data_IF_594121640405
#
_entry.id   IF_594121640405
#
_cell.length_a   1.000
_cell.length_b   1.000
_cell.length_c   1.000
_cell.angle_alpha   90.00
_cell.angle_beta   90.00
_cell.angle_gamma   90.00
#
_symmetry.space_group_name_H-M   'P 1'
#
loop_
_entity.id
_entity.type
_entity.pdbx_description
1 polymer ?
#
# COMPACT_ATOMS: atom_id res chain seq x y z
N UNK A 1 -0.10 50.50 32.74
CA UNK A 1 0.84 50.44 33.55
C UNK A 1 1.44 48.48 33.94
N UNK A 2 3.08 48.58 33.20
CA UNK A 2 3.97 47.91 33.87
C UNK A 2 3.33 46.11 33.51
N UNK A 3 4.46 45.57 33.24
CA UNK A 3 5.89 45.43 32.70
C UNK A 3 6.28 44.62 31.73
N UNK A 4 7.28 44.83 31.45
CA UNK A 4 8.09 44.05 30.67
C UNK A 4 8.54 42.87 31.36
N UNK A 5 9.63 41.87 31.10
CA UNK A 5 10.75 40.69 31.39
C UNK A 5 10.25 39.31 29.87
N UNK A 6 11.35 40.17 29.79
CA UNK A 6 12.87 40.19 29.18
C UNK A 6 13.74 38.27 29.41
N UNK A 7 14.28 38.12 27.99
CA UNK A 7 15.40 37.47 27.97
C UNK A 7 15.41 36.11 28.51
N UNK A 8 16.10 35.26 27.64
CA UNK A 8 16.85 34.11 27.46
C UNK A 8 17.44 33.42 26.68
N UNK A 9 18.17 34.37 25.59
CA UNK A 9 19.17 33.91 24.70
C UNK A 9 20.43 32.81 25.74
N UNK A 10 20.10 31.71 25.21
CA UNK A 10 21.79 30.97 25.12
C UNK A 10 21.65 29.42 24.35
N UNK A 11 22.73 30.00 23.03
CA UNK A 11 24.05 29.80 23.05
C UNK A 11 24.04 28.71 21.82
N UNK A 12 24.25 28.39 20.95
CA UNK A 12 25.05 27.31 19.80
C UNK A 12 26.13 26.64 20.37
N UNK A 13 26.53 25.62 20.13
CA UNK A 13 27.79 25.05 20.39
C UNK A 13 27.66 24.08 19.11
N UNK A 14 28.64 24.26 18.06
CA UNK A 14 29.21 24.29 17.15
C UNK A 14 29.98 22.27 18.02
N UNK A 15 29.39 21.48 16.97
CA UNK A 15 30.68 20.61 16.91
C UNK A 15 31.21 20.08 15.80
N UNK A 16 32.10 20.32 14.67
CA UNK A 16 33.52 20.29 14.28
C UNK A 16 33.70 18.24 14.34
N UNK A 17 33.56 18.29 13.08
CA UNK A 17 34.56 17.73 11.98
C UNK A 17 35.65 16.70 12.93
N UNK A 18 35.75 15.30 12.32
CA UNK A 18 36.55 14.74 12.26
C UNK A 18 36.86 14.22 10.79
N UNK A 19 37.74 14.60 10.42
CA UNK A 19 38.26 14.37 9.46
C UNK A 19 39.81 13.24 10.07
N UNK A 20 39.40 11.86 9.89
CA UNK A 20 40.46 10.49 9.46
C UNK A 20 41.43 10.33 8.55
N UNK A 21 42.46 11.39 8.37
CA UNK A 21 43.51 11.28 7.31
C UNK A 21 44.39 9.26 7.66
N UNK A 22 43.96 9.16 6.64
CA UNK A 22 45.76 8.41 6.12
C UNK A 22 46.77 7.84 6.80
N UNK A 23 46.81 6.58 6.03
CA UNK A 23 47.88 5.75 6.31
C UNK A 23 48.56 5.46 5.26
N UNK A 24 49.38 6.30 3.82
CA UNK A 24 49.93 5.68 3.28
C UNK A 24 51.15 4.73 3.85
N UNK A 25 51.17 4.11 3.48
CA UNK A 25 52.30 2.58 3.97
C UNK A 25 53.32 2.51 2.64
N UNK A 26 54.17 3.28 2.35
CA UNK A 26 54.95 3.00 1.23
C UNK A 26 55.69 1.90 2.28
N UNK A 27 56.03 0.53 1.32
CA UNK A 27 57.02 -0.30 1.38
C UNK A 27 58.07 -0.20 -0.30
N UNK A 28 59.08 0.51 -0.30
CA UNK A 28 60.14 -0.37 -0.81
C UNK A 28 60.81 -1.09 -0.79
N UNK A 29 61.10 -2.55 -1.08
CA UNK A 29 62.12 -2.64 -0.70
C UNK A 29 62.39 -4.23 -1.39
N UNK A 30 62.65 -4.36 -2.64
CA UNK A 30 64.02 -5.44 -3.16
C UNK A 30 63.76 -7.08 -2.43
N UNK A 31 63.92 -8.32 -3.89
CA UNK A 31 64.13 -9.47 -3.35
C UNK A 31 63.88 -9.99 -4.45
N UNK A 32 64.55 -10.63 -5.48
CA UNK A 32 64.34 -11.19 -6.68
C UNK A 32 64.53 -12.91 -5.59
N UNK A 33 63.60 -13.51 -5.92
CA UNK A 33 63.62 -15.14 -5.84
C UNK A 33 62.62 -16.04 -6.88
N UNK A 34 62.99 -16.38 -7.56
CA UNK A 34 62.22 -17.32 -8.73
C UNK A 34 62.25 -18.79 -8.19
N UNK A 35 60.94 -18.77 -7.60
CA UNK A 35 60.55 -20.25 -6.86
C UNK A 35 59.32 -20.57 -8.26
N UNK A 36 59.35 -21.15 -8.95
CA UNK A 36 58.46 -22.18 -9.55
C UNK A 36 57.89 -22.87 -8.61
N UNK A 37 56.40 -22.61 -8.51
CA UNK A 37 55.70 -23.02 -7.71
C UNK A 37 53.84 -23.53 -8.78
N UNK A 38 54.17 -24.66 -8.94
CA UNK A 38 52.63 -25.76 -9.56
C UNK A 38 51.23 -24.63 -9.49
N UNK A 39 50.98 -24.56 -10.46
CA UNK A 39 50.04 -24.16 -10.73
C UNK A 39 48.67 -25.48 -10.32
N UNK A 40 48.18 -25.50 -9.09
CA UNK A 40 46.97 -25.94 -8.32
C UNK A 40 45.61 -25.04 -9.17
N UNK A 41 45.20 -25.93 -10.17
CA UNK A 41 43.74 -25.16 -10.61
C UNK A 41 42.52 -25.59 -9.81
N UNK A 42 42.45 -24.57 -8.70
CA UNK A 42 41.58 -24.38 -7.62
C UNK A 42 40.26 -24.26 -9.03
N UNK A 43 39.65 -25.10 -9.06
CA UNK A 43 38.56 -25.68 -9.32
C UNK A 43 37.21 -24.71 -8.22
N UNK A 44 36.63 -23.46 -8.41
CA UNK A 44 36.30 -22.70 -7.67
C UNK A 44 34.79 -23.42 -8.44
N UNK A 45 34.66 -24.50 -7.51
CA UNK A 45 32.60 -24.78 -7.76
C UNK A 45 31.90 -23.51 -7.50
N UNK A 46 31.62 -22.93 -8.48
CA UNK A 46 30.37 -21.66 -8.34
C UNK A 46 29.23 -23.06 -7.88
N UNK A 47 29.02 -22.59 -6.61
CA UNK A 47 27.80 -23.61 -5.91
C UNK A 47 26.73 -22.45 -6.17
N UNK A 48 25.89 -22.98 -7.68
CA UNK A 48 24.49 -21.98 -8.13
C UNK A 48 23.70 -21.82 -6.75
N UNK A 49 23.58 -20.78 -6.21
CA UNK A 49 22.42 -20.84 -5.36
C UNK A 49 21.04 -21.04 -5.55
N UNK A 50 20.24 -21.85 -4.83
CA UNK A 50 19.29 -22.38 -5.74
C UNK A 50 18.39 -21.27 -5.65
N UNK A 51 18.13 -21.05 -7.34
CA UNK A 51 17.06 -19.97 -7.12
C UNK A 51 15.90 -20.28 -6.74
N UNK A 52 15.27 -19.51 -6.17
CA UNK A 52 14.13 -19.66 -5.45
C UNK A 52 13.49 -18.97 -6.30
N UNK A 53 12.59 -19.69 -6.80
CA UNK A 53 11.45 -19.90 -7.44
C UNK A 53 10.18 -18.99 -7.43
N UNK A 54 10.72 -17.58 -7.86
CA UNK A 54 9.28 -16.67 -8.03
C UNK A 54 7.74 -17.18 -7.56
N UNK A 55 7.14 -17.03 -6.49
CA UNK A 55 5.63 -17.18 -6.80
C UNK A 55 5.29 -16.68 -8.18
N UNK A 56 4.57 -17.57 -9.10
CA UNK A 56 4.21 -17.12 -10.23
C UNK A 56 2.43 -17.81 -9.93
N UNK A 57 1.67 -16.43 -10.87
CA UNK A 57 0.64 -16.48 -10.80
C UNK A 57 -0.48 -17.49 -11.74
N UNK A 58 -1.39 -17.33 -11.72
CA UNK A 58 -2.63 -18.19 -13.31
C UNK A 58 -3.57 -17.10 -12.89
N UNK A 59 -4.05 -16.52 -14.13
CA UNK A 59 -5.14 -16.07 -13.88
C UNK A 59 -5.99 -16.02 -15.09
N UNK A 60 -7.52 -16.66 -15.05
CA UNK A 60 -7.89 -16.63 -16.46
C UNK A 60 -9.82 -16.63 -15.71
N UNK A 61 -10.32 -16.08 -16.91
CA UNK A 61 -10.12 -15.68 -18.33
C UNK A 61 -9.09 -14.53 -18.56
N UNK A 62 -9.39 -13.64 -16.65
CA UNK A 62 -8.07 -12.33 -17.34
C UNK A 62 -9.32 -10.94 -18.16
N UNK A 63 -8.68 -10.15 -17.85
CA UNK A 63 -9.39 -9.10 -19.40
C UNK A 63 -10.22 -7.67 -17.97
N UNK A 64 -11.33 -7.91 -19.11
CA UNK A 64 -12.02 -6.38 -17.89
C UNK A 64 -12.92 -7.47 -17.01
N UNK A 65 -12.90 -6.57 -15.89
CA UNK A 65 -13.85 -7.07 -14.82
C UNK A 65 -14.65 -6.10 -14.06
N UNK A 66 -15.80 -6.55 -13.72
CA UNK A 66 -16.98 -5.10 -13.07
C UNK A 66 -17.03 -6.16 -11.62
N UNK A 67 -16.44 -5.66 -10.67
CA UNK A 67 -16.99 -5.54 -9.13
C UNK A 67 -17.96 -5.40 -8.71
N UNK A 68 -19.07 -5.67 -7.78
CA UNK A 68 -20.47 -5.31 -7.72
C UNK A 68 -20.13 -6.00 -6.06
N UNK A 69 -20.92 -4.88 -5.26
CA UNK A 69 -20.67 -5.02 -3.62
C UNK A 69 -22.04 -4.05 -3.67
N UNK A 70 -22.52 -5.26 -2.34
CA UNK A 70 -23.97 -4.42 -1.32
C UNK A 70 -23.26 -3.43 -1.05
N UNK A 71 -23.66 -4.03 0.75
CA UNK A 71 -22.89 -2.52 1.49
C UNK A 71 -21.25 -2.40 1.86
N UNK A 72 -20.80 -1.42 1.54
CA UNK A 72 -19.76 -1.04 2.05
C UNK A 72 -19.48 -0.03 3.16
N UNK A 73 -18.46 -0.28 3.93
CA UNK A 73 -18.14 0.46 5.08
C UNK A 73 -16.75 0.94 4.98
N UNK A 74 -16.44 2.39 4.92
CA UNK A 74 -15.54 3.32 5.59
C UNK A 74 -15.51 3.53 7.20
N UNK A 75 -14.48 3.40 7.86
CA UNK A 75 -14.81 3.58 9.31
C UNK A 75 -13.62 4.23 10.07
N UNK A 76 -14.00 5.49 10.48
CA UNK A 76 -12.75 6.23 11.45
C UNK A 76 -12.16 5.48 12.72
N UNK A 77 -11.09 4.90 12.86
CA UNK A 77 -11.00 3.69 14.00
C UNK A 77 -10.69 4.63 14.83
N UNK A 78 -10.24 6.54 15.08
CA UNK A 78 -9.90 7.10 15.88
C UNK A 78 -11.13 7.17 16.55
N UNK A 79 -12.18 8.00 15.88
CA UNK A 79 -13.46 8.55 16.25
C UNK A 79 -14.67 7.71 16.53
N UNK A 80 -14.21 6.80 15.53
CA UNK A 80 -15.63 5.73 15.78
C UNK A 80 -16.92 5.47 14.82
N UNK A 81 -16.59 7.30 14.06
CA UNK A 81 -17.24 7.24 12.84
C UNK A 81 -17.47 6.59 11.87
N UNK A 82 -18.32 5.80 11.13
CA UNK A 82 -19.01 5.21 9.78
C UNK A 82 -19.38 5.78 9.00
N UNK A 83 -18.62 5.81 7.33
CA UNK A 83 -19.92 6.05 6.36
C UNK A 83 -20.16 4.93 5.78
N UNK A 84 -21.51 4.77 5.46
CA UNK A 84 -21.94 3.36 4.85
C UNK A 84 -23.03 3.82 3.80
N UNK A 85 -22.44 2.80 2.73
CA UNK A 85 -22.67 3.30 1.59
C UNK A 85 -23.62 1.98 1.12
N UNK A 86 -24.71 2.09 0.20
CA UNK A 86 -25.76 1.20 0.33
C UNK A 86 -25.28 -0.06 -1.03
N UNK A 87 -24.67 0.44 -2.12
CA UNK A 87 -23.44 -0.41 -2.77
C UNK A 87 -22.43 0.63 -3.57
N UNK A 88 -21.73 -0.26 -3.93
CA UNK A 88 -20.21 0.01 -5.01
C UNK A 88 -20.24 -0.53 -5.70
N UNK A 89 -19.40 -0.14 -6.62
CA UNK A 89 -19.40 -0.74 -7.81
C UNK A 89 -17.65 -0.25 -8.39
N UNK A 90 -16.40 -1.45 -8.84
CA UNK A 90 -15.22 -1.10 -8.84
C UNK A 90 -15.28 -1.88 -10.34
N UNK A 91 -14.34 -1.05 -11.74
CA UNK A 91 -14.27 -1.74 -12.53
C UNK A 91 -12.74 -1.56 -12.84
N UNK A 92 -12.25 -2.58 -13.36
CA UNK A 92 -10.96 -3.00 -13.25
C UNK A 92 -10.32 -3.75 -14.77
N UNK A 93 -9.54 -4.10 -15.11
CA UNK A 93 -8.82 -5.08 -15.74
C UNK A 93 -7.76 -6.08 -14.93
N UNK A 94 -7.45 -7.51 -15.44
CA UNK A 94 -6.57 -8.35 -14.87
C UNK A 94 -5.98 -9.06 -16.00
N UNK A 95 -4.77 -8.88 -15.54
CA UNK A 95 -3.76 -9.73 -16.81
C UNK A 95 -4.02 -11.48 -17.30
N UNK A 96 -4.29 -11.61 -17.93
CA UNK A 96 -4.76 -13.38 -18.61
C UNK A 96 -3.39 -14.27 -18.81
N UNK A 97 -3.37 -15.45 -18.27
CA UNK A 97 -2.45 -16.20 -18.35
C UNK A 97 -1.70 -17.14 -17.43
N UNK A 98 -0.32 -17.33 -17.22
CA UNK A 98 0.02 -18.46 -16.10
C UNK A 98 1.43 -17.84 -16.03
N UNK A 99 2.41 -17.95 -15.36
CA UNK A 99 3.84 -17.67 -14.81
C UNK A 99 3.60 -15.79 -14.78
N UNK A 100 2.68 -15.55 -14.24
CA UNK A 100 1.91 -14.00 -14.28
C UNK A 100 2.93 -13.56 -12.58
N UNK A 101 3.81 -12.24 -12.63
CA UNK A 101 4.26 -11.75 -11.19
C UNK A 101 2.88 -11.41 -10.53
N UNK A 102 3.07 -11.64 -9.35
CA UNK A 102 1.75 -11.33 -8.05
C UNK A 102 1.99 -9.86 -8.26
N UNK A 103 2.63 -8.85 -8.34
CA UNK A 103 2.72 -7.49 -8.62
C UNK A 103 2.13 -7.22 -9.58
N UNK A 104 1.02 -6.46 -9.71
CA UNK A 104 0.26 -5.80 -10.70
C UNK A 104 -0.27 -6.66 -11.49
N UNK A 105 -0.93 -7.98 -10.68
CA UNK A 105 -1.85 -8.77 -11.43
C UNK A 105 -3.47 -8.33 -11.94
N UNK A 106 -3.47 -7.36 -11.39
CA UNK A 106 -4.89 -6.62 -11.99
C UNK A 106 -4.59 -5.02 -11.50
N UNK A 107 -5.71 -3.91 -12.09
CA UNK A 107 -5.83 -2.60 -12.05
C UNK A 107 -7.45 -2.59 -11.80
N UNK A 108 -7.24 -1.80 -10.24
CA UNK A 108 -8.68 -1.00 -10.68
C UNK A 108 -8.67 0.10 -11.25
N UNK A 109 -9.97 0.65 -12.05
CA UNK A 109 -9.62 1.76 -13.02
C UNK A 109 -10.53 2.75 -12.44
N UNK A 110 -11.51 1.99 -11.99
CA UNK A 110 -12.66 3.24 -11.06
C UNK A 110 -13.44 2.26 -10.17
N UNK A 111 -13.69 3.31 -9.03
CA UNK A 111 -14.68 2.81 -7.89
C UNK A 111 -15.49 4.15 -7.15
N UNK A 112 -17.12 3.23 -8.30
CA UNK A 112 -18.14 4.25 -7.59
C UNK A 112 -19.04 4.11 -6.23
N UNK A 113 -19.42 4.50 -5.36
CA UNK A 113 -20.11 4.56 -4.11
C UNK A 113 -21.14 4.95 -4.47
N UNK A 114 -22.52 4.63 -4.17
CA UNK A 114 -24.18 5.23 -4.22
C UNK A 114 -24.77 4.73 -2.33
N UNK A 115 -25.54 6.24 -2.76
CA UNK A 115 -26.56 6.14 -0.90
C UNK A 115 -25.35 5.81 0.53
N UNK A 116 -23.99 6.24 0.26
CA UNK A 116 -23.86 7.05 1.37
C UNK A 116 -24.17 7.90 2.37
N UNK A 117 -24.28 7.38 3.58
CA UNK A 117 -24.49 8.47 4.54
C UNK A 117 -23.64 8.22 5.95
N UNK A 118 -23.38 9.39 6.80
CA UNK A 118 -23.22 8.78 7.97
C UNK A 118 -23.78 9.93 9.38
N UNK A 119 -24.32 8.98 9.85
CA UNK A 119 -25.77 9.02 10.80
C UNK A 119 -27.19 9.87 10.30
N UNK A 120 -27.03 9.24 8.82
CA UNK A 120 -27.94 9.89 7.87
C UNK A 120 -28.01 10.84 7.28
N UNK A 121 -26.75 11.36 7.06
CA UNK A 121 -26.04 12.49 6.87
C UNK A 121 -25.88 12.21 5.25
N UNK A 122 -26.32 12.46 3.89
CA UNK A 122 -25.47 12.75 2.93
C UNK A 122 -23.97 12.44 2.67
N UNK A 123 -23.41 11.47 2.17
CA UNK A 123 -22.23 11.32 2.08
C UNK A 123 -21.33 11.06 0.74
N UNK A 124 -20.61 11.97 0.15
CA UNK A 124 -20.00 11.68 -0.92
C UNK A 124 -18.73 11.29 -0.78
N UNK A 125 -18.55 10.09 -1.59
CA UNK A 125 -17.03 9.40 -1.27
C UNK A 125 -16.34 9.49 -2.60
N UNK A 126 -15.34 9.71 -3.14
CA UNK A 126 -14.58 10.20 -4.80
C UNK A 126 -13.36 9.08 -4.53
N UNK A 127 -12.70 8.18 -5.04
CA UNK A 127 -12.01 7.27 -5.29
C UNK A 127 -10.86 8.09 -6.75
N UNK A 128 -9.55 8.35 -6.83
CA UNK A 128 -8.86 8.92 -7.82
C UNK A 128 -7.84 7.69 -8.25
N UNK A 129 -7.37 7.95 -9.71
CA UNK A 129 -6.76 7.43 -10.13
C UNK A 129 -6.58 6.15 -10.23
N UNK A 130 -5.43 5.15 -10.74
CA UNK A 130 -5.21 3.90 -10.86
C UNK A 130 -4.59 3.16 -9.60
N UNK A 131 -5.86 1.86 -8.94
CA UNK A 131 -5.05 1.43 -7.75
C UNK A 131 -4.97 -0.09 -8.22
N UNK A 132 -3.77 -0.34 -8.86
CA UNK A 132 -2.97 -2.10 -8.67
C UNK A 132 -2.93 -2.69 -7.98
N UNK A 133 -3.58 -4.16 -8.64
CA UNK A 133 -4.27 -5.23 -7.51
C UNK A 133 -2.99 -5.99 -7.87
N UNK A 134 -2.56 -6.63 -5.96
CA UNK A 134 -1.35 -7.41 -5.83
C UNK A 134 -1.72 -8.51 -5.13
N UNK A 135 -1.26 -9.95 -5.96
CA UNK A 135 -1.36 -11.40 -5.15
C UNK A 135 -0.16 -11.02 -4.40
N UNK A 136 0.11 -11.80 -2.97
CA UNK A 136 1.13 -12.21 -2.02
C UNK A 136 0.76 -13.61 -1.68
N UNK A 137 -0.02 -14.28 -1.65
CA UNK A 137 -0.35 -15.66 -1.41
C UNK A 137 -1.34 -16.46 -1.48
N UNK A 138 -1.29 -17.76 -1.95
CA UNK A 138 -2.75 -18.49 -2.06
C UNK A 138 -2.76 -19.78 -1.07
N UNK A 139 -4.06 -20.21 -0.63
CA UNK A 139 -4.27 -21.32 0.13
C UNK A 139 -4.79 -22.32 -0.83
N UNK A 140 -3.97 -23.35 -1.13
CA UNK A 140 -4.91 -24.44 -2.24
C UNK A 140 -6.20 -24.93 -1.47
N UNK A 141 -5.74 -25.39 -0.50
CA UNK A 141 -7.32 -25.77 0.12
C UNK A 141 -8.29 -25.36 0.26
N UNK A 142 -8.29 -23.97 0.69
CA UNK A 142 -9.42 -22.63 0.61
C UNK A 142 -9.86 -22.27 -0.63
N UNK A 143 -9.02 -22.50 -1.78
CA UNK A 143 -8.97 -21.83 -2.76
C UNK A 143 -9.01 -19.97 -2.44
N UNK A 144 -8.23 -19.28 -1.87
CA UNK A 144 -8.50 -18.06 -1.38
C UNK A 144 -6.70 -17.68 -1.95
N UNK A 145 -6.85 -16.33 -2.52
CA UNK A 145 -6.08 -15.62 -2.76
C UNK A 145 -5.42 -14.83 -1.81
N UNK A 146 -4.91 -14.38 -1.02
CA UNK A 146 -4.44 -12.82 -0.39
C UNK A 146 -3.64 -12.17 -1.34
N UNK A 147 -4.15 -10.56 -1.02
CA UNK A 147 -4.71 -9.61 -1.95
C UNK A 147 -3.91 -8.20 -1.28
N UNK A 148 -3.40 -7.22 -2.22
CA UNK A 148 -3.59 -5.94 -1.31
C UNK A 148 -3.90 -5.16 -2.68
N UNK A 149 -4.51 -3.98 -2.32
CA UNK A 149 -4.89 -2.87 -3.75
C UNK A 149 -4.35 -1.47 -2.61
N UNK A 150 -3.50 -1.02 -3.76
CA UNK A 150 -2.47 0.07 -3.53
C UNK A 150 -2.67 1.49 -4.38
N UNK A 151 -1.81 2.13 -4.05
CA UNK A 151 -1.88 3.70 -4.73
C UNK A 151 -3.34 4.02 -4.62
N UNK A 152 -4.19 4.17 -3.55
CA UNK A 152 -5.46 4.56 -2.62
C UNK A 152 -5.41 5.55 -2.40
N UNK A 153 -5.71 6.86 -3.48
CA UNK A 153 -6.29 7.99 -2.87
C UNK A 153 -7.59 8.54 -3.11
N UNK A 154 -8.18 9.70 -2.36
CA UNK A 154 -9.63 10.05 -2.24
C UNK A 154 -9.97 11.29 -1.64
N UNK A 155 -11.29 11.44 -1.61
CA UNK A 155 -12.19 12.76 -0.97
C UNK A 155 -13.35 11.31 -0.13
N UNK A 156 -13.54 12.32 0.68
CA UNK A 156 -14.93 12.15 1.20
C UNK A 156 -15.35 13.86 1.38
N UNK A 157 -16.65 14.49 1.58
CA UNK A 157 -17.18 15.37 1.38
C UNK A 157 -18.84 15.14 2.00
N UNK A 158 -19.17 16.30 3.02
CA UNK A 158 -20.45 16.15 3.17
C UNK A 158 -21.02 17.94 3.55
N UNK A 159 -21.68 17.64 2.09
CA UNK A 159 -22.00 19.28 1.41
C UNK A 159 -23.03 19.79 2.83
N UNK A 160 -24.13 19.26 3.17
CA UNK A 160 -24.82 19.56 4.86
C UNK A 160 -24.15 20.75 5.36
N UNK A 161 -23.04 20.43 5.27
CA UNK A 161 -21.96 20.99 6.79
C UNK A 161 -20.86 21.51 6.40
N UNK A 162 -20.29 21.97 4.86
CA UNK A 162 -18.79 21.78 4.69
C UNK A 162 -18.15 20.99 4.99
N UNK A 163 -17.91 19.81 5.27
CA UNK A 163 -16.88 18.97 5.70
C UNK A 163 -16.47 18.75 4.21
N UNK A 164 -15.57 18.40 4.27
CA UNK A 164 -13.99 17.83 3.48
C UNK A 164 -13.16 16.99 4.01
N UNK A 165 -12.47 15.99 3.07
CA UNK A 165 -11.37 15.47 4.02
C UNK A 165 -10.68 14.86 2.62
N UNK A 166 -9.30 14.86 2.80
CA UNK A 166 -8.62 13.66 1.53
C UNK A 166 -8.46 12.17 2.19
N UNK A 167 -8.91 11.57 1.85
CA UNK A 167 -7.94 9.89 1.97
C UNK A 167 -6.98 9.45 1.24
N UNK A 168 -6.00 9.38 1.81
CA UNK A 168 -4.52 8.48 1.50
C UNK A 168 -3.98 7.69 2.63
N UNK A 169 -2.79 6.85 1.94
CA UNK A 169 -2.07 6.33 3.02
C UNK A 169 -0.83 7.39 3.59
N UNK A 170 -0.41 6.29 5.19
CA UNK A 170 0.40 7.19 5.81
C UNK A 170 1.37 8.35 4.97
N UNK A 171 1.64 9.02 5.05
CA UNK A 171 2.48 10.29 4.89
C UNK A 171 1.30 11.67 3.84
N UNK A 172 0.32 10.92 3.67
CA UNK A 172 -0.60 12.64 2.76
C UNK A 172 -0.49 12.75 1.75
N UNK A 173 1.14 13.02 0.89
CA UNK A 173 0.79 13.21 -0.04
C UNK A 173 1.19 11.95 -1.08
N UNK A 174 1.56 10.89 -0.56
CA UNK A 174 2.35 10.02 -1.41
C UNK A 174 1.64 9.43 -2.26
N UNK A 175 0.34 9.06 -2.47
CA UNK A 175 -0.56 8.71 -2.69
C UNK A 175 -0.74 6.91 -2.81
N UNK A 176 -0.04 6.64 -1.29
CA UNK A 176 0.28 5.27 -0.75
C UNK A 176 -0.55 3.88 -0.42
N UNK A 177 -2.08 5.13 -0.03
CA UNK A 177 -2.86 4.24 0.06
C UNK A 177 -3.57 2.87 -0.35
N UNK A 178 -3.28 1.78 1.05
CA UNK A 178 -3.51 0.53 0.78
C UNK A 178 -4.27 -0.38 1.57
N UNK A 179 -5.15 -1.24 1.43
CA UNK A 179 -5.79 -2.24 1.88
C UNK A 179 -5.31 -3.68 1.35
N UNK A 180 -5.29 -4.25 2.92
CA UNK A 180 -5.63 -6.01 2.43
C UNK A 180 -6.87 -6.22 1.43
N UNK A 181 -7.07 -7.42 0.94
CA UNK A 181 -7.92 -8.17 0.53
C UNK A 181 -7.63 -9.72 0.06
N UNK A 182 -8.99 -10.48 -0.04
CA UNK A 182 -8.81 -11.48 0.12
C UNK A 182 -10.07 -12.13 -1.38
N UNK A 183 -9.44 -13.17 -2.54
CA UNK A 183 -10.20 -13.22 -3.14
C UNK A 183 -10.39 -14.71 -3.68
N UNK A 184 -11.67 -15.19 -3.50
CA UNK A 184 -12.00 -16.56 -3.19
C UNK A 184 -12.38 -16.98 -4.67
N UNK A 185 -11.85 -17.99 -5.06
CA UNK A 185 -12.05 -18.87 -6.41
C UNK A 185 -13.61 -19.43 -6.56
N UNK A 186 -13.86 -19.95 -5.09
CA UNK A 186 -15.36 -20.51 -4.72
C UNK A 186 -16.18 -19.36 -5.03
N UNK A 187 -16.23 -18.58 -4.62
CA UNK A 187 -17.47 -17.59 -4.58
C UNK A 187 -17.07 -16.29 -5.56
N UNK A 188 -16.21 -16.49 -5.86
CA UNK A 188 -15.63 -15.23 -6.94
C UNK A 188 -15.66 -13.86 -6.44
N UNK A 189 -15.68 -14.11 -5.29
CA UNK A 189 -15.58 -12.50 -4.44
C UNK A 189 -13.87 -11.88 -3.97
N UNK A 190 -14.05 -10.57 -4.08
CA UNK A 190 -12.68 -9.96 -3.38
C UNK A 190 -13.30 -8.99 -2.32
N UNK A 191 -12.89 -9.74 -0.88
CA UNK A 191 -13.30 -9.28 0.48
C UNK A 191 -12.04 -8.65 0.56
N UNK A 192 -12.14 -7.09 0.88
CA UNK A 192 -11.73 -6.04 1.61
C UNK A 192 -11.61 -6.00 3.04
N UNK A 193 -10.31 -6.77 3.39
CA UNK A 193 -10.24 -6.54 5.20
C UNK A 193 -10.22 -5.31 5.91
N UNK A 194 -10.79 -5.04 6.83
CA UNK A 194 -10.63 -3.88 7.95
C UNK A 194 -9.25 -4.07 8.59
N UNK A 195 -8.77 -4.82 8.40
CA UNK A 195 -7.03 -5.22 8.60
C UNK A 195 -5.96 -4.87 8.25
N UNK A 196 -5.20 -4.40 8.79
CA UNK A 196 -3.75 -4.43 7.70
C UNK A 196 -3.74 -3.20 6.30
N UNK A 197 -4.75 -2.61 6.33
CA UNK A 197 -4.61 -1.07 5.67
C UNK A 197 -3.44 0.00 6.26
N UNK A 198 -3.23 1.11 5.50
CA UNK A 198 -2.58 1.63 6.04
C UNK A 198 -3.57 3.21 5.55
N UNK A 199 -4.82 3.91 5.92
CA UNK A 199 -5.91 4.48 5.27
C UNK A 199 -5.53 5.61 6.03
N UNK A 200 -5.31 6.54 5.73
CA UNK A 200 -6.14 7.61 6.96
C UNK A 200 -6.38 9.17 6.23
N UNK A 201 -7.12 10.10 7.11
CA UNK A 201 -7.66 10.79 6.87
C UNK A 201 -7.21 12.49 6.68
N UNK A 202 -6.64 13.15 5.99
CA UNK A 202 -5.69 14.19 5.97
C UNK A 202 -6.47 15.43 5.53
N UNK A 203 -6.15 16.51 5.76
CA UNK A 203 -6.88 17.96 5.64
C UNK A 203 -8.32 18.00 5.72
N UNK A 204 -8.96 17.61 7.06
CA UNK A 204 -9.95 18.04 7.16
C UNK A 204 -10.48 19.46 7.35
N UNK A 205 -11.73 20.01 6.47
CA UNK A 205 -12.07 20.87 6.53
C UNK A 205 -12.83 21.49 8.08
N UNK A 206 -13.02 23.10 7.83
CA UNK A 206 -13.49 23.36 9.38
C UNK A 206 -14.75 23.02 9.30
N UNK A 207 -15.50 22.98 8.56
CA UNK A 207 -16.98 22.53 8.47
C UNK A 207 -16.96 21.03 9.26
N UNK A 208 -15.89 20.24 9.24
CA UNK A 208 -16.09 19.18 10.04
C UNK A 208 -16.03 18.67 11.56
N UNK A 209 -15.90 20.02 11.88
CA UNK A 209 -15.81 20.58 13.28
C UNK A 209 -15.70 19.31 14.43
N UNK A 210 -14.30 18.93 14.16
CA UNK A 210 -13.68 17.68 14.80
C UNK A 210 -14.09 16.39 15.08
N UNK A 211 -15.30 16.71 13.89
CA UNK A 211 -15.67 14.83 13.84
C UNK A 211 -14.83 14.02 13.22
N UNK A 212 -13.46 14.83 12.31
CA UNK A 212 -12.76 14.04 11.82
C UNK A 212 -11.17 14.72 12.17
N UNK A 213 -10.24 14.22 12.58
CA UNK A 213 -8.76 14.84 12.95
C UNK A 213 -7.96 14.47 11.71
N UNK A 214 -6.79 14.98 11.05
CA UNK A 214 -5.71 15.11 10.71
C UNK A 214 -5.03 13.86 11.00
N UNK A 215 -4.75 13.08 10.09
CA UNK A 215 -4.15 11.94 10.34
C UNK A 215 -4.93 10.67 11.04
N UNK A 216 -6.12 10.66 11.18
CA UNK A 216 -6.96 9.82 11.69
C UNK A 216 -6.78 8.44 11.10
N UNK A 217 -6.74 6.99 11.16
CA UNK A 217 -6.76 5.89 10.68
C UNK A 217 -8.36 5.44 10.44
N UNK A 218 -8.11 5.13 8.91
CA UNK A 218 -9.74 4.41 8.07
C UNK A 218 -9.64 2.96 7.99
N UNK A 219 -10.54 2.46 8.32
CA UNK A 219 -11.03 1.41 7.65
C UNK A 219 -11.55 1.13 6.51
N UNK A 220 -11.37 0.49 4.90
CA UNK A 220 -12.33 0.55 4.77
C UNK A 220 -12.55 -1.09 4.97
N UNK A 221 -13.67 -1.50 4.32
CA UNK A 221 -14.64 -3.13 4.08
C UNK A 221 -16.03 -3.39 2.81
N UNK A 222 -15.50 -4.02 2.17
CA UNK A 222 -16.99 -4.15 1.27
C UNK A 222 -16.26 -5.83 0.29
N UNK A 223 -17.49 -6.64 0.30
CA UNK A 223 -16.83 -7.57 -0.12
C UNK A 223 -18.11 -7.34 -1.82
N UNK A 224 -16.50 -7.72 -3.01
CA UNK A 224 -16.81 -7.54 -4.73
C UNK A 224 -17.23 -9.04 -5.31
N UNK A 225 -18.17 -8.42 -5.53
CA UNK A 225 -18.56 -10.21 -6.52
C UNK A 225 -18.22 -9.68 -8.03
N UNK A 226 -17.31 -10.46 -8.73
CA UNK A 226 -17.04 -10.60 -9.93
C UNK A 226 -17.34 -10.82 -11.37
N UNK A 227 -17.41 -10.17 -12.37
CA UNK A 227 -18.37 -10.51 -13.37
C UNK A 227 -16.88 -9.90 -14.37
N UNK A 228 -16.41 -10.71 -15.42
CA UNK A 228 -17.14 -12.06 -15.75
C UNK A 228 -16.01 -13.10 -14.52
N UNK A 229 -16.90 -14.18 -14.07
CA UNK A 229 -15.80 -15.22 -13.14
C UNK A 229 -14.71 -15.43 -13.29
N UNK A 230 -13.52 -15.35 -12.29
CA UNK A 230 -12.05 -15.46 -12.71
C UNK A 230 -11.45 -16.33 -11.75
N UNK A 231 -10.46 -16.79 -11.95
CA UNK A 231 -9.79 -17.80 -11.30
C UNK A 231 -8.07 -17.35 -10.82
N UNK A 232 -8.10 -16.64 -10.09
CA UNK A 232 -6.47 -16.46 -9.52
C UNK A 232 -6.16 -17.15 -8.47
N UNK A 233 -4.61 -18.12 -8.92
CA UNK A 233 -3.99 -19.49 -8.23
C UNK A 233 -2.79 -18.70 -8.22
N UNK A 234 -1.81 -19.80 -7.39
CA UNK A 234 -0.83 -19.68 -7.26
C UNK A 234 -0.21 -21.47 -7.46
N UNK A 235 0.39 -22.34 -7.73
CA UNK A 235 1.02 -23.22 -7.16
C UNK A 235 0.95 -23.57 -6.27
#
# INVERSE_FOLDING_TARGET
MVSCGDSGLIAARHQANRQGKGVRAILKGWGRALVMSAAAASVVGLAAAPAFAATTWTVKPGGAVTGTAGKTVVTDKTKGLSVTCTSSVAKGTLKNGSGLAGAGLGTVTSLAFKGCTVSGITVSVTITGKMPLNATSYNATTKVASMTITKIHGSISVSAISCSATIDGTGAAAHNGMVKATFSNTTDTLKVLAAGGNLHIYNPSSGCSGAVSNNDAVNFTGGYKFTPKQIIKSP
#
